data_IF_408002553543
#
_entry.id   IF_408002553543
#
_cell.length_a   1.000
_cell.length_b   1.000
_cell.length_c   1.000
_cell.angle_alpha   90.00
_cell.angle_beta   90.00
_cell.angle_gamma   90.00
#
_symmetry.space_group_name_H-M   'P 1'
#
loop_
_entity.id
_entity.type
_entity.pdbx_description
1 polymer ?
#
# COMPACT_ATOMS: atom_id res chain seq x y z
N UNK A 1 7.12 5.24 4.86
CA UNK A 1 8.48 6.32 4.75
C UNK A 1 8.58 7.56 4.19
N UNK A 2 8.99 8.75 4.13
CA UNK A 2 9.82 9.48 3.61
C UNK A 2 10.69 10.15 4.46
N UNK A 3 11.96 9.61 3.38
CA UNK A 3 13.32 10.36 4.16
C UNK A 3 14.15 10.85 3.25
N UNK A 4 15.39 11.21 3.64
CA UNK A 4 16.29 11.59 2.90
C UNK A 4 17.69 10.85 2.58
N UNK A 5 17.40 9.51 3.55
CA UNK A 5 18.60 8.64 3.30
C UNK A 5 17.84 7.65 3.98
N UNK A 6 18.09 6.58 3.27
CA UNK A 6 17.86 4.78 3.65
C UNK A 6 18.54 4.00 4.15
N UNK A 7 19.01 3.14 4.84
CA UNK A 7 19.61 1.71 4.96
C UNK A 7 19.36 0.75 5.49
N UNK A 8 19.38 -0.42 4.58
CA UNK A 8 19.31 -2.03 5.41
C UNK A 8 20.01 -2.91 6.05
N UNK A 9 19.89 -3.18 6.94
CA UNK A 9 20.69 -4.11 7.45
C UNK A 9 20.06 -5.56 7.97
N UNK A 10 19.98 -6.79 7.46
CA UNK A 10 19.93 -7.85 8.42
C UNK A 10 17.64 -7.70 8.38
N UNK A 11 17.61 -7.30 7.11
CA UNK A 11 16.12 -7.21 6.68
C UNK A 11 15.48 -8.35 5.85
N UNK A 12 14.22 -8.77 6.58
CA UNK A 12 13.76 -10.09 5.83
C UNK A 12 12.41 -10.04 5.96
N UNK A 13 11.93 -10.47 4.54
CA UNK A 13 10.58 -10.78 3.84
C UNK A 13 9.53 -9.47 4.46
N UNK A 14 10.39 -8.14 4.05
CA UNK A 14 9.62 -6.82 4.76
C UNK A 14 9.31 -6.40 3.63
N UNK A 15 7.96 -5.51 3.33
CA UNK A 15 7.63 -4.77 2.72
C UNK A 15 7.85 -3.40 3.00
N UNK A 16 8.29 -2.55 2.37
CA UNK A 16 8.54 -0.78 2.75
C UNK A 16 7.65 -0.01 1.36
N UNK A 17 7.44 1.00 1.88
CA UNK A 17 6.57 1.95 1.44
C UNK A 17 7.49 3.21 1.47
N UNK A 18 8.49 3.37 0.12
CA UNK A 18 9.20 4.72 0.73
C UNK A 18 9.08 5.78 -0.29
N UNK A 19 9.30 7.41 -0.05
CA UNK A 19 10.06 8.70 0.04
C UNK A 19 11.12 8.56 -0.35
N UNK A 20 12.22 8.93 -1.44
CA UNK A 20 13.52 8.98 -0.76
C UNK A 20 14.42 9.87 -2.07
N UNK A 21 14.77 11.21 -2.53
CA UNK A 21 15.95 11.79 -3.07
C UNK A 21 16.89 10.92 -3.44
N UNK A 22 17.30 9.83 -2.33
CA UNK A 22 18.45 8.74 -2.80
C UNK A 22 18.52 7.58 -2.59
N UNK A 23 19.06 6.91 -3.46
CA UNK A 23 19.65 5.80 -3.09
C UNK A 23 19.18 4.89 -2.47
N UNK A 24 18.30 3.83 -1.82
CA UNK A 24 18.66 2.88 -0.80
C UNK A 24 19.51 2.25 -0.55
N UNK A 25 20.20 2.46 0.41
CA UNK A 25 21.43 1.26 0.10
C UNK A 25 20.73 -0.04 1.29
N UNK A 26 21.70 -1.25 0.72
CA UNK A 26 21.30 -2.71 1.31
C UNK A 26 22.46 -3.10 0.95
N UNK A 27 22.70 -3.63 2.54
CA UNK A 27 23.59 -4.06 3.78
C UNK A 27 23.12 -5.29 3.62
N UNK A 28 24.45 -6.19 4.28
CA UNK A 28 24.83 -7.83 4.77
C UNK A 28 23.02 -8.49 5.28
N UNK A 29 22.87 -9.10 5.10
CA UNK A 29 22.20 -10.53 5.32
C UNK A 29 20.68 -9.60 4.96
N UNK A 30 20.18 -9.25 4.13
CA UNK A 30 18.77 -8.47 3.63
C UNK A 30 18.33 -9.43 2.75
N UNK A 31 17.15 -10.01 2.72
CA UNK A 31 16.57 -11.35 1.78
C UNK A 31 15.04 -10.65 2.00
N UNK A 32 14.26 -10.97 0.54
CA UNK A 32 12.80 -11.27 -0.35
C UNK A 32 12.44 -9.61 0.52
N UNK A 33 12.71 -8.35 0.15
CA UNK A 33 12.50 -6.96 0.65
C UNK A 33 12.01 -6.92 -0.26
N UNK A 34 10.67 -5.63 -0.76
CA UNK A 34 9.53 -6.01 -1.12
C UNK A 34 9.46 -4.34 -0.98
N UNK A 35 9.99 -3.52 -2.53
CA UNK A 35 9.71 -2.04 -2.37
C UNK A 35 8.78 -0.98 -3.25
N UNK A 36 7.93 -0.58 -2.58
CA UNK A 36 6.83 0.25 -3.56
C UNK A 36 7.36 2.09 -3.01
N UNK A 37 6.12 2.81 -3.93
CA UNK A 37 6.26 4.11 -3.96
C UNK A 37 5.54 4.33 -2.23
N UNK A 38 5.74 5.02 -1.70
CA UNK A 38 5.23 5.85 -0.69
C UNK A 38 3.40 5.64 -0.96
N UNK A 39 2.80 5.05 0.12
CA UNK A 39 1.22 4.45 -0.10
C UNK A 39 0.54 5.71 0.93
N UNK A 40 0.91 6.31 1.67
CA UNK A 40 0.11 7.48 2.62
C UNK A 40 -0.19 8.37 1.99
N UNK A 41 -1.26 9.33 2.47
CA UNK A 41 -1.82 10.54 2.09
C UNK A 41 -2.29 11.08 3.15
N UNK A 42 -1.63 12.58 3.47
CA UNK A 42 -2.45 13.12 4.84
C UNK A 42 -2.13 14.31 4.33
N UNK A 43 -3.34 15.42 4.78
CA UNK A 43 -3.26 17.07 4.87
C UNK A 43 -1.92 17.90 4.66
N UNK A 44 -1.40 17.17 6.21
CA UNK A 44 -0.27 17.70 6.41
C UNK A 44 1.21 17.86 5.80
N UNK A 45 0.91 17.10 5.07
CA UNK A 45 2.50 16.03 4.33
C UNK A 45 2.86 17.16 3.36
N UNK A 46 2.29 18.20 2.90
CA UNK A 46 3.41 18.85 2.16
C UNK A 46 4.07 19.76 2.64
N UNK A 47 3.33 20.48 4.04
CA UNK A 47 4.24 21.29 5.03
C UNK A 47 5.39 20.76 5.57
N UNK A 48 5.08 19.32 5.83
CA UNK A 48 5.81 18.17 6.81
C UNK A 48 6.86 18.49 5.85
N UNK A 49 6.92 17.90 4.56
CA UNK A 49 8.15 17.74 3.38
C UNK A 49 8.96 19.11 3.52
N UNK A 50 7.91 20.00 2.87
CA UNK A 50 8.63 21.34 3.11
C UNK A 50 9.56 21.89 4.00
N UNK A 51 9.45 21.20 5.56
CA UNK A 51 9.74 21.94 6.82
C UNK A 51 11.24 20.88 6.84
N UNK A 52 11.26 20.05 6.36
CA UNK A 52 12.25 19.14 6.20
C UNK A 52 13.24 18.87 5.17
N UNK A 53 13.15 19.76 3.91
CA UNK A 53 13.63 19.84 2.71
C UNK A 53 13.22 19.53 1.68
N UNK A 54 12.42 18.05 1.63
CA UNK A 54 12.26 17.65 0.87
C UNK A 54 11.41 17.62 -0.43
N UNK A 55 12.37 17.30 -1.76
CA UNK A 55 11.50 17.63 -2.58
C UNK A 55 10.88 16.57 -3.45
N UNK A 56 9.31 16.48 -3.53
CA UNK A 56 8.56 15.98 -3.72
C UNK A 56 8.62 15.21 -5.38
N UNK A 57 9.30 15.81 -6.21
CA UNK A 57 9.84 15.50 -7.57
C UNK A 57 10.69 13.73 -7.25
N UNK A 58 11.53 14.39 -6.68
CA UNK A 58 13.08 13.90 -6.85
C UNK A 58 12.62 12.14 -5.96
N UNK A 59 11.93 11.34 -6.82
CA UNK A 59 12.30 9.70 -5.56
C UNK A 59 12.97 8.97 -6.18
N UNK A 60 13.88 8.03 -5.91
CA UNK A 60 14.42 7.33 -6.23
C UNK A 60 14.47 5.80 -5.30
N UNK A 61 13.42 5.53 -4.66
CA UNK A 61 13.08 4.33 -3.84
C UNK A 61 13.34 2.85 -4.97
N UNK A 62 12.76 3.31 -5.85
CA UNK A 62 12.80 2.06 -7.07
C UNK A 62 14.40 1.35 -7.81
N UNK A 63 15.41 1.77 -7.35
CA UNK A 63 16.77 2.13 -7.36
C UNK A 63 17.70 1.87 -6.24
N UNK A 64 17.29 0.84 -5.76
CA UNK A 64 18.47 0.68 -4.42
C UNK A 64 19.90 -0.02 -4.69
N UNK A 65 21.07 0.20 -3.70
CA UNK A 65 22.13 -0.37 -4.12
C UNK A 65 22.21 -1.45 -3.26
N UNK A 66 22.99 -2.17 -3.82
CA UNK A 66 23.22 -3.39 -2.68
C UNK A 66 24.81 -3.56 -2.64
N UNK A 67 25.27 -3.62 -1.46
CA UNK A 67 26.63 -3.68 -1.09
C UNK A 67 26.96 -5.21 -0.29
N UNK A 68 27.53 -5.73 -1.38
CA UNK A 68 27.94 -7.31 -1.43
C UNK A 68 29.14 -7.10 -0.76
N UNK A 69 29.52 -7.98 0.55
CA UNK A 69 30.77 -8.21 1.03
C UNK A 69 31.54 -8.98 -0.48
N UNK A 70 32.79 -8.91 -0.29
CA UNK A 70 33.61 -9.45 -1.42
C UNK A 70 33.76 -10.68 -1.49
N UNK A 71 33.39 -11.45 -2.58
CA UNK A 71 33.00 -13.15 -2.92
C UNK A 71 31.49 -13.52 -2.92
N UNK A 72 30.59 -12.58 -2.80
CA UNK A 72 29.06 -13.19 -2.63
C UNK A 72 28.61 -13.00 -4.15
N UNK A 73 28.19 -13.43 -4.55
CA UNK A 73 27.34 -13.17 -6.41
C UNK A 73 25.82 -13.72 -6.07
N UNK A 74 25.09 -13.24 -6.64
CA UNK A 74 23.77 -13.20 -7.38
C UNK A 74 22.42 -13.77 -7.15
N UNK A 75 22.12 -13.21 -5.65
CA UNK A 75 20.69 -13.00 -5.46
C UNK A 75 20.07 -11.72 -5.06
N UNK A 76 19.71 -11.11 -5.85
CA UNK A 76 19.06 -9.89 -5.44
C UNK A 76 17.97 -10.02 -4.34
N UNK A 77 18.23 -9.15 -3.27
CA UNK A 77 17.62 -9.03 -1.93
C UNK A 77 16.55 -8.55 -2.20
N UNK A 78 16.20 -7.97 -3.29
CA UNK A 78 14.79 -6.91 -3.21
C UNK A 78 13.86 -7.29 -4.16
N UNK A 79 12.87 -7.03 -4.57
CA UNK A 79 12.43 -6.68 -5.59
C UNK A 79 10.91 -5.76 -5.39
N UNK A 80 10.71 -5.14 -6.49
CA UNK A 80 8.96 -3.90 -6.81
C UNK A 80 8.39 -4.85 -5.74
N UNK A 81 7.10 -4.05 -5.21
CA UNK A 81 5.87 -4.67 -4.94
C UNK A 81 5.18 -4.62 -6.47
N UNK A 82 4.25 -5.63 -7.06
CA UNK A 82 3.41 -5.74 -8.26
C UNK A 82 2.74 -4.05 -7.55
N UNK A 83 2.02 -3.58 -8.75
CA UNK A 83 0.81 -2.20 -8.61
C UNK A 83 -0.53 -3.25 -8.38
N UNK A 84 -0.41 -4.21 -8.95
CA UNK A 84 -1.73 -4.84 -8.80
C UNK A 84 -1.84 -4.80 -7.07
N UNK A 85 -0.83 -5.32 -5.85
CA UNK A 85 -0.81 -5.56 -4.76
C UNK A 85 -0.52 -4.40 -4.08
N UNK A 86 -0.46 -2.78 -4.67
CA UNK A 86 -0.36 -1.73 -4.07
C UNK A 86 -1.48 -1.21 -3.69
N UNK A 87 -2.20 -0.83 -2.18
CA UNK A 87 -2.86 -0.30 -1.88
C UNK A 87 -2.52 1.21 -0.92
N UNK A 88 -2.94 2.03 -1.44
CA UNK A 88 -2.75 3.43 -0.46
C UNK A 88 -3.79 3.57 0.81
N UNK A 89 -2.67 3.59 1.89
CA UNK A 89 -3.18 3.76 2.93
C UNK A 89 -3.90 5.63 3.03
N UNK A 90 -5.13 5.54 2.50
CA UNK A 90 -5.80 6.63 2.81
C UNK A 90 -6.55 6.90 4.44
N UNK A 91 -5.83 8.09 4.90
CA UNK A 91 -6.69 8.76 5.88
C UNK A 91 -7.84 8.80 5.46
N UNK A 92 -8.88 8.58 6.52
CA UNK A 92 -10.25 8.96 6.37
C UNK A 92 -10.85 10.29 5.57
N UNK A 93 -10.67 10.16 4.23
CA UNK A 93 -10.89 11.36 3.44
C UNK A 93 -12.57 11.64 3.30
N UNK A 94 -12.50 12.84 3.81
CA UNK A 94 -14.00 13.98 3.74
C UNK A 94 -13.33 14.33 2.36
N UNK A 95 -14.73 14.14 1.20
CA UNK A 95 -14.53 13.80 0.12
C UNK A 95 -13.73 15.29 -0.47
N UNK A 96 -13.52 16.23 -0.21
CA UNK A 96 -13.11 17.81 -0.46
C UNK A 96 -12.15 18.42 -0.62
N UNK A 97 -11.17 17.76 0.08
CA UNK A 97 -9.97 18.14 -0.09
C UNK A 97 -8.56 17.58 -1.58
N UNK A 98 -8.52 18.83 -1.58
CA UNK A 98 -7.46 18.87 -2.96
C UNK A 98 -5.99 18.11 -2.87
N UNK A 99 -5.65 17.81 -3.72
CA UNK A 99 -4.82 16.72 -4.12
C UNK A 99 -3.47 17.59 -4.75
N UNK A 100 -3.57 18.59 -4.29
CA UNK A 100 -2.08 19.35 -4.80
C UNK A 100 -1.69 19.51 -3.23
N UNK A 101 -0.12 18.66 -3.71
CA UNK A 101 0.95 18.62 -2.52
C UNK A 101 1.16 17.10 -2.40
N UNK A 102 0.31 16.29 -3.04
CA UNK A 102 0.62 14.50 -2.84
C UNK A 102 2.08 13.92 -3.44
N UNK A 103 2.43 13.32 -3.25
CA UNK A 103 4.35 12.68 -3.94
C UNK A 103 3.13 12.09 -5.17
N UNK A 104 3.99 12.40 -6.26
CA UNK A 104 3.53 11.97 -7.39
C UNK A 104 3.93 9.81 -7.29
N UNK A 105 2.68 9.41 -7.91
CA UNK A 105 3.06 8.22 -7.92
C UNK A 105 3.66 7.27 -9.73
N UNK A 106 4.01 6.59 -9.49
CA UNK A 106 4.26 5.99 -10.77
C UNK A 106 3.09 5.92 -11.94
N UNK A 107 2.85 5.70 -13.10
CA UNK A 107 1.90 5.59 -14.02
C UNK A 107 1.22 4.26 -13.92
N UNK A 108 2.39 3.10 -13.36
CA UNK A 108 1.92 1.72 -13.48
C UNK A 108 0.95 1.03 -11.99
N UNK A 109 1.25 2.21 -10.96
CA UNK A 109 0.74 2.30 -9.66
C UNK A 109 -0.59 2.63 -9.88
N UNK A 110 -0.23 4.01 -10.33
CA UNK A 110 -1.46 5.00 -10.70
C UNK A 110 -2.97 4.15 -11.51
N UNK A 111 -2.49 3.36 -12.41
CA UNK A 111 -3.28 2.77 -13.62
C UNK A 111 -3.79 1.94 -12.69
N UNK A 112 -3.55 1.04 -11.83
CA UNK A 112 -3.68 -0.09 -10.77
C UNK A 112 -5.14 0.32 -9.93
N UNK A 113 -4.42 1.42 -9.30
CA UNK A 113 -5.55 2.24 -8.25
C UNK A 113 -7.03 2.55 -9.29
N UNK A 114 -6.76 3.42 -10.48
CA UNK A 114 -7.70 3.54 -11.04
C UNK A 114 -8.44 2.46 -11.34
N UNK A 115 -8.13 1.19 -12.30
CA UNK A 115 -8.71 -0.05 -12.69
C UNK A 115 -9.57 -0.22 -11.37
N UNK A 116 -9.27 -0.93 -10.23
CA UNK A 116 -9.62 -0.84 -9.13
C UNK A 116 -10.50 -0.36 -8.56
N UNK A 117 -10.75 1.15 -8.57
CA UNK A 117 -11.44 2.13 -8.46
C UNK A 117 -12.70 1.82 -9.24
N UNK A 118 -12.24 1.88 -10.34
CA UNK A 118 -13.19 1.73 -11.41
C UNK A 118 -14.19 0.46 -11.49
N UNK A 119 -13.70 -0.43 -10.97
CA UNK A 119 -14.20 -2.04 -10.84
C UNK A 119 -15.08 -2.02 -9.88
N UNK A 120 -14.94 -1.37 -8.50
CA UNK A 120 -15.89 -0.95 -7.48
C UNK A 120 -16.93 -0.47 -7.63
N UNK A 121 -16.94 1.22 -8.72
CA UNK A 121 -17.73 1.78 -8.67
C UNK A 121 -18.64 1.12 -10.15
N UNK A 122 -17.89 0.06 -10.97
CA UNK A 122 -19.10 -0.45 -11.98
C UNK A 122 -19.78 -1.40 -11.11
N UNK A 123 -19.45 -2.09 -10.11
CA UNK A 123 -20.07 -2.80 -9.09
C UNK A 123 -21.03 -2.36 -7.96
N UNK A 124 -20.74 -1.45 -7.89
CA UNK A 124 -21.75 -0.22 -7.02
C UNK A 124 -22.84 -0.39 -7.98
N UNK A 125 -22.77 0.61 -9.46
CA UNK A 125 -23.67 1.01 -10.31
C UNK A 125 -24.74 -0.19 -11.06
N UNK A 126 -24.04 -1.87 -11.16
CA UNK A 126 -25.00 -2.83 -11.35
C UNK A 126 -25.47 -3.40 -10.02
N UNK A 127 -25.25 -2.77 -8.75
CA UNK A 127 -26.02 -3.40 -7.71
C UNK A 127 -27.35 -2.39 -7.85
N UNK A 128 -27.34 -1.07 -7.82
CA UNK A 128 -28.05 0.06 -8.16
C UNK A 128 -29.02 -0.03 -8.99
N UNK A 129 -28.69 -0.30 -10.48
CA UNK A 129 -29.41 -0.58 -11.71
C UNK A 129 -30.15 -1.92 -11.47
N UNK A 130 -29.53 -2.94 -10.52
CA UNK A 130 -30.26 -4.62 -10.46
C UNK A 130 -31.90 -4.00 -9.75
N UNK A 131 -32.15 -2.80 -8.96
CA UNK A 131 -33.13 -2.61 -8.66
C UNK A 131 -33.72 -3.73 -7.77
N UNK A 132 -33.04 -3.98 -6.75
CA UNK A 132 -33.38 -5.35 -6.14
C UNK A 132 -34.37 -4.85 -4.87
N UNK A 133 -35.39 -6.28 -4.95
CA UNK A 133 -36.39 -5.92 -3.66
C UNK A 133 -35.52 -6.36 -2.27
N UNK A 134 -36.84 -6.06 -1.41
CA UNK A 134 -35.76 -5.71 -0.14
C UNK A 134 -35.68 -7.60 0.34
N UNK A 135 -36.05 -8.40 -0.41
CA UNK A 135 -35.55 -10.05 0.11
C UNK A 135 -34.68 -10.12 -0.74
N UNK A 136 -34.77 -9.36 -1.89
CA UNK A 136 -33.21 -9.88 -2.75
C UNK A 136 -32.21 -9.44 -2.35
N UNK A 137 -32.21 -8.20 -1.75
CA UNK A 137 -31.22 -7.47 -0.99
C UNK A 137 -30.42 -8.11 0.23
N UNK A 138 -31.68 -8.88 1.30
CA UNK A 138 -31.23 -9.14 2.19
C UNK A 138 -30.32 -10.90 2.06
N UNK A 139 -30.62 -11.15 0.72
CA UNK A 139 -30.35 -12.76 0.23
C UNK A 139 -29.05 -12.23 -0.36
N UNK A 140 -28.98 -11.71 -1.01
CA UNK A 140 -27.27 -10.84 -1.90
C UNK A 140 -26.59 -10.49 -0.76
N UNK A 141 -26.95 -9.47 0.74
CA UNK A 141 -26.01 -9.13 1.73
C UNK A 141 -25.22 -10.65 2.55
N UNK A 142 -26.15 -11.70 2.68
CA UNK A 142 -26.21 -13.12 3.50
C UNK A 142 -25.50 -13.52 2.57
N UNK A 143 -25.48 -13.54 1.37
CA UNK A 143 -24.11 -14.11 0.88
C UNK A 143 -22.78 -13.34 0.26
N UNK A 144 -22.64 -12.14 0.37
CA UNK A 144 -21.66 -11.18 0.78
C UNK A 144 -20.98 -11.77 1.82
N UNK A 145 -21.31 -11.89 3.14
CA UNK A 145 -21.19 -11.97 3.87
C UNK A 145 -20.54 -13.40 4.16
N UNK A 146 -20.73 -14.48 3.92
CA UNK A 146 -20.71 -15.89 3.98
C UNK A 146 -19.46 -16.06 3.05
N UNK A 147 -19.66 -15.26 1.51
CA UNK A 147 -18.28 -15.48 1.09
C UNK A 147 -16.99 -14.66 1.67
N UNK A 148 -17.29 -13.48 2.35
CA UNK A 148 -16.30 -12.88 3.14
C UNK A 148 -15.60 -13.46 4.62
N UNK A 149 -16.57 -14.10 5.14
CA UNK A 149 -16.11 -14.89 6.17
C UNK A 149 -15.45 -16.11 6.11
N UNK A 150 -15.75 -16.90 4.84
CA UNK A 150 -15.12 -17.93 4.19
C UNK A 150 -13.89 -17.69 3.61
N UNK A 151 -13.38 -16.41 2.92
CA UNK A 151 -12.10 -15.63 2.68
C UNK A 151 -11.64 -15.31 3.86
N UNK A 152 -11.89 -14.46 5.15
CA UNK A 152 -11.48 -14.67 6.37
C UNK A 152 -11.01 -15.79 6.74
N UNK A 153 -11.39 -16.79 6.81
CA UNK A 153 -10.87 -17.93 7.49
C UNK A 153 -10.19 -18.60 6.66
N UNK A 154 -10.31 -18.79 4.97
CA UNK A 154 -8.97 -19.53 4.15
C UNK A 154 -8.01 -18.53 4.32
N UNK A 155 -7.81 -17.14 4.41
CA UNK A 155 -6.69 -16.20 4.21
C UNK A 155 -6.15 -16.11 5.94
N UNK A 156 -6.68 -16.36 6.89
CA UNK A 156 -5.95 -16.35 8.34
C UNK A 156 -6.14 -15.29 8.74
N UNK A 157 -6.66 -14.26 8.21
CA UNK A 157 -7.29 -12.76 8.71
C UNK A 157 -8.05 -12.68 9.80
N UNK A 158 -9.08 -13.57 9.68
CA UNK A 158 -10.24 -13.69 10.77
C UNK A 158 -9.09 -13.62 12.45
N UNK A 159 -8.34 -14.23 12.89
CA UNK A 159 -7.39 -14.28 13.67
C UNK A 159 -6.93 -12.86 13.78
N UNK A 160 -6.58 -12.17 12.69
CA UNK A 160 -6.14 -10.40 12.76
C UNK A 160 -7.28 -9.93 13.06
N UNK A 161 -8.25 -10.02 12.72
CA UNK A 161 -10.08 -9.10 13.33
C UNK A 161 -9.97 -9.36 14.77
N UNK A 162 -9.62 -10.82 15.04
CA UNK A 162 -9.99 -10.86 16.54
C UNK A 162 -8.93 -10.03 17.69
N UNK A 163 -7.66 -10.23 17.28
CA UNK A 163 -6.60 -9.29 17.73
C UNK A 163 -6.94 -8.39 18.26
N UNK A 164 -7.38 -7.47 17.16
CA UNK A 164 -7.52 -6.03 17.12
C UNK A 164 -8.88 -5.89 18.07
N UNK A 165 -9.87 -6.09 17.74
CA UNK A 165 -10.57 -6.10 18.43
C UNK A 165 -10.88 -6.15 20.20
N UNK A 166 -9.76 -7.24 20.78
CA UNK A 166 -9.80 -7.28 21.57
C UNK A 166 -8.49 -6.53 22.47
N UNK A 167 -7.58 -5.53 21.13
CA UNK A 167 -6.79 -4.34 21.62
C UNK A 167 -7.73 -3.07 22.05
N UNK A 168 -8.93 -3.17 21.27
CA UNK A 168 -9.83 -1.88 21.36
C UNK A 168 -10.78 -1.66 23.22
N UNK A 169 -10.53 -2.88 23.99
CA UNK A 169 -11.29 -3.29 25.12
C UNK A 169 -10.61 -2.96 26.10
N UNK A 170 -9.46 -2.42 25.75
CA UNK A 170 -8.38 -2.24 27.46
C UNK A 170 -8.05 -0.35 27.03
#
# INVERSE_FOLDING_TARGET
>A
IAIECLFFSQCRSSSFYIHTPTRPLIQLNCASLLFAPYNASHIELPEQMERVGLCKELNLWNKPLVTHPAGYVDEQPWSLLPPDDFYPISSIRLEDQQTDGLIPLPSEYQSAIDKRQKSISSLANEITAAQLNPEQRQRFQRFVVSNFEAWLDATGNAKILNHLSSLQQQ
#
